data_IF_470025805529
#
_entry.id   IF_470025805529
#
_cell.length_a   1.000
_cell.length_b   1.000
_cell.length_c   1.000
_cell.angle_alpha   90.00
_cell.angle_beta   90.00
_cell.angle_gamma   90.00
#
_symmetry.space_group_name_H-M   'P 1'
#
loop_
_entity.id
_entity.type
_entity.pdbx_description
1 polymer ?
#
# COMPACT_ATOMS: atom_id res chain seq x y z
N UNK A 1 -41.64 -29.88 -31.04
CA UNK A 1 -42.24 -27.91 -31.13
C UNK A 1 -40.89 -26.82 -30.91
N UNK A 2 -40.61 -26.26 -31.61
CA UNK A 2 -39.13 -25.30 -31.56
C UNK A 2 -39.41 -24.27 -30.85
N UNK A 3 -38.53 -24.70 -29.71
CA UNK A 3 -38.96 -23.15 -28.72
C UNK A 3 -38.10 -21.61 -29.09
N UNK A 4 -38.68 -20.61 -29.53
CA UNK A 4 -38.01 -19.45 -29.64
C UNK A 4 -37.43 -18.82 -28.41
N UNK A 5 -35.87 -18.46 -28.57
CA UNK A 5 -35.29 -17.81 -27.65
C UNK A 5 -36.34 -16.63 -26.95
N UNK A 6 -36.44 -17.02 -25.62
CA UNK A 6 -37.63 -16.48 -25.04
C UNK A 6 -36.04 -15.73 -23.97
N UNK A 7 -36.87 -14.68 -23.31
CA UNK A 7 -35.74 -14.33 -21.84
C UNK A 7 -36.18 -15.12 -20.75
N UNK A 8 -37.28 -15.95 -20.69
CA UNK A 8 -37.51 -17.12 -19.95
C UNK A 8 -36.71 -18.15 -20.05
N UNK A 9 -36.92 -18.44 -21.19
CA UNK A 9 -35.99 -19.99 -21.64
C UNK A 9 -34.78 -19.72 -21.08
N UNK A 10 -33.91 -18.29 -21.51
CA UNK A 10 -32.79 -18.16 -21.12
C UNK A 10 -32.45 -18.09 -19.70
N UNK A 11 -33.23 -17.93 -19.11
CA UNK A 11 -33.04 -17.36 -17.24
C UNK A 11 -33.76 -18.99 -16.84
N UNK A 12 -34.40 -19.92 -17.49
CA UNK A 12 -34.34 -21.23 -16.94
C UNK A 12 -32.48 -22.17 -17.55
N UNK A 13 -32.82 -21.58 -18.90
CA UNK A 13 -31.58 -22.14 -18.62
C UNK A 13 -30.51 -22.30 -18.03
N UNK A 14 -30.16 -21.04 -17.34
CA UNK A 14 -29.54 -20.45 -16.68
C UNK A 14 -29.63 -21.27 -14.84
N UNK A 15 -30.90 -21.27 -14.57
CA UNK A 15 -31.30 -21.77 -13.30
C UNK A 15 -31.02 -23.31 -13.26
N UNK A 16 -30.88 -23.98 -15.03
CA UNK A 16 -30.68 -25.48 -15.01
C UNK A 16 -29.27 -25.60 -14.81
N UNK A 17 -28.43 -24.67 -15.48
CA UNK A 17 -27.09 -24.63 -15.45
C UNK A 17 -26.37 -24.77 -14.08
N UNK A 18 -26.88 -24.15 -13.36
CA UNK A 18 -26.49 -23.33 -12.12
C UNK A 18 -26.67 -24.96 -11.18
N UNK A 19 -27.77 -25.50 -11.00
CA UNK A 19 -27.92 -26.41 -10.35
C UNK A 19 -27.86 -28.15 -11.30
N UNK A 20 -26.87 -28.15 -12.11
CA UNK A 20 -26.67 -29.05 -12.90
C UNK A 20 -24.99 -29.39 -11.75
N UNK A 21 -25.04 -31.23 -12.12
CA UNK A 21 -23.27 -31.45 -11.55
C UNK A 21 -22.94 -31.89 -13.23
N UNK A 22 -22.23 -30.34 -13.63
CA UNK A 22 -20.69 -30.59 -14.11
C UNK A 22 -21.45 -30.51 -16.25
N UNK A 23 -21.87 -29.59 -16.32
CA UNK A 23 -22.22 -29.27 -17.72
C UNK A 23 -22.96 -27.93 -18.15
N UNK A 24 -22.15 -26.98 -19.68
CA UNK A 24 -22.58 -26.23 -19.95
C UNK A 24 -23.77 -26.57 -20.89
N UNK A 25 -24.63 -25.71 -20.70
CA UNK A 25 -25.98 -26.43 -21.45
C UNK A 25 -25.99 -24.94 -21.90
N UNK A 26 -26.74 -25.27 -23.76
CA UNK A 26 -26.64 -24.81 -24.49
C UNK A 26 -28.54 -24.16 -25.21
N UNK A 27 -29.00 -23.08 -25.53
CA UNK A 27 -29.67 -22.73 -26.40
C UNK A 27 -29.61 -22.05 -27.56
N UNK A 28 -30.19 -23.00 -28.85
CA UNK A 28 -30.07 -22.58 -30.26
C UNK A 28 -31.34 -21.29 -30.45
N UNK A 29 -31.26 -20.33 -31.29
CA UNK A 29 -32.05 -19.36 -31.86
C UNK A 29 -32.82 -20.29 -33.49
N UNK A 30 -33.99 -19.96 -33.14
CA UNK A 30 -34.60 -20.58 -34.56
C UNK A 30 -34.69 -19.55 -35.35
N UNK A 31 -34.80 -18.24 -35.15
CA UNK A 31 -34.85 -16.93 -35.80
C UNK A 31 -33.59 -16.65 -36.80
N UNK A 32 -32.36 -16.43 -36.02
CA UNK A 32 -31.38 -16.32 -36.03
C UNK A 32 -30.05 -17.53 -36.71
N UNK A 33 -30.18 -18.20 -38.05
CA UNK A 33 -28.94 -19.46 -38.05
C UNK A 33 -27.97 -19.77 -37.18
N UNK A 34 -27.60 -20.09 -36.36
CA UNK A 34 -26.16 -20.50 -36.10
C UNK A 34 -25.86 -19.46 -34.63
N UNK A 35 -26.92 -18.45 -34.56
CA UNK A 35 -27.25 -17.78 -32.86
C UNK A 35 -27.22 -19.01 -32.22
N UNK A 36 -26.28 -18.92 -30.29
CA UNK A 36 -26.53 -20.21 -30.09
C UNK A 36 -26.31 -18.67 -27.97
N UNK A 37 -27.02 -19.35 -27.09
CA UNK A 37 -26.76 -19.02 -25.75
C UNK A 37 -26.44 -20.19 -25.28
N UNK A 38 -24.82 -19.81 -24.68
CA UNK A 38 -24.79 -21.03 -23.00
C UNK A 38 -24.21 -20.40 -22.25
N UNK A 39 -24.83 -21.60 -21.21
CA UNK A 39 -24.83 -21.24 -19.99
C UNK A 39 -24.21 -22.23 -18.99
N UNK A 40 -23.22 -21.52 -18.41
CA UNK A 40 -22.86 -22.33 -16.99
C UNK A 40 -22.83 -22.01 -15.99
N UNK A 41 -22.68 -22.45 -14.50
CA UNK A 41 -23.08 -22.22 -13.49
C UNK A 41 -23.02 -20.53 -12.51
N UNK A 42 -21.38 -20.11 -13.66
CA UNK A 42 -21.29 -18.70 -13.37
C UNK A 42 -22.31 -17.07 -14.34
N UNK A 43 -22.47 -17.93 -15.72
CA UNK A 43 -22.24 -17.28 -16.62
C UNK A 43 -23.03 -17.57 -17.96
N UNK A 44 -23.76 -16.83 -18.73
CA UNK A 44 -23.98 -17.25 -19.68
C UNK A 44 -23.52 -16.39 -20.90
N UNK A 45 -23.12 -16.86 -22.03
CA UNK A 45 -22.97 -16.07 -22.59
C UNK A 45 -23.66 -16.35 -24.50
N UNK A 46 -23.04 -15.41 -25.31
CA UNK A 46 -23.95 -15.62 -26.53
C UNK A 46 -22.85 -16.02 -27.46
N UNK A 47 -22.93 -16.27 -28.38
CA UNK A 47 -21.96 -17.22 -29.75
C UNK A 47 -22.30 -17.36 -31.00
N UNK A 48 -21.86 -17.18 -32.80
CA UNK A 48 -22.71 -17.60 -33.64
C UNK A 48 -21.59 -18.62 -33.60
N UNK A 49 -22.02 -19.59 -34.22
CA UNK A 49 -21.37 -20.76 -34.61
C UNK A 49 -22.05 -21.26 -36.20
N UNK A 50 -20.95 -21.81 -36.79
CA UNK A 50 -21.01 -21.63 -38.15
C UNK A 50 -19.55 -22.55 -39.02
N UNK A 51 -19.78 -22.74 -40.12
CA UNK A 51 -18.88 -23.47 -40.99
C UNK A 51 -18.09 -22.39 -41.92
N UNK A 52 -16.63 -22.47 -41.89
CA UNK A 52 -15.66 -21.40 -43.04
C UNK A 52 -16.09 -22.07 -44.32
N UNK A 53 -15.22 -21.32 -45.39
CA UNK A 53 -15.53 -22.01 -46.48
C UNK A 53 -14.42 -23.12 -46.90
N UNK A 54 -13.95 -23.25 -46.23
CA UNK A 54 -13.00 -24.51 -45.98
C UNK A 54 -13.56 -25.67 -45.63
N UNK A 55 -15.13 -25.55 -44.85
CA UNK A 55 -15.98 -26.69 -44.36
C UNK A 55 -15.47 -26.92 -43.03
N UNK A 56 -14.42 -25.52 -41.87
CA UNK A 56 -14.28 -26.23 -40.78
C UNK A 56 -15.44 -25.40 -39.95
N UNK A 57 -15.73 -25.73 -38.65
CA UNK A 57 -16.55 -25.20 -37.98
C UNK A 57 -15.77 -24.46 -36.69
N UNK A 58 -16.54 -23.02 -36.76
CA UNK A 58 -16.33 -22.10 -35.80
C UNK A 58 -17.24 -21.54 -35.31
N UNK A 59 -16.37 -21.20 -34.05
CA UNK A 59 -17.70 -20.31 -32.83
C UNK A 59 -16.84 -19.00 -32.93
N UNK A 60 -17.97 -17.98 -32.72
CA UNK A 60 -17.27 -16.41 -32.33
C UNK A 60 -17.87 -16.31 -31.41
N UNK A 61 -17.33 -15.64 -30.17
CA UNK A 61 -17.64 -14.59 -29.24
C UNK A 61 -18.62 -13.73 -29.36
N UNK A 62 -19.79 -13.89 -29.44
CA UNK A 62 -20.67 -11.93 -28.90
C UNK A 62 -20.74 -11.57 -28.31
N UNK A 63 -20.98 -12.24 -27.22
CA UNK A 63 -21.68 -10.98 -25.35
C UNK A 63 -21.60 -11.79 -24.71
N UNK A 64 -22.09 -11.17 -23.58
CA UNK A 64 -22.58 -11.74 -22.11
C UNK A 64 -24.02 -11.64 -22.06
N UNK A 65 -24.57 -12.56 -21.51
CA UNK A 65 -26.16 -12.15 -20.70
C UNK A 65 -26.06 -11.33 -19.53
N UNK A 66 -26.44 -10.95 -18.71
CA UNK A 66 -27.74 -9.89 -19.38
C UNK A 66 -27.23 -8.74 -20.08
N UNK A 67 -25.96 -8.61 -20.49
CA UNK A 67 -25.06 -7.42 -20.50
C UNK A 67 -26.04 -6.91 -22.18
N UNK A 68 -25.81 -7.90 -23.11
CA UNK A 68 -26.56 -7.83 -24.21
C UNK A 68 -27.30 -8.51 -24.39
N UNK A 69 -28.88 -7.90 -25.12
CA UNK A 69 -30.00 -8.49 -25.04
C UNK A 69 -29.88 -9.64 -26.35
N UNK A 70 -31.19 -9.67 -26.16
CA UNK A 70 -31.94 -11.36 -27.82
C UNK A 70 -31.58 -10.96 -29.17
N UNK A 71 -32.27 -9.03 -29.49
CA UNK A 71 -32.46 -8.32 -30.12
C UNK A 71 -30.78 -7.96 -30.75
N UNK A 72 -29.93 -7.67 -29.75
CA UNK A 72 -28.57 -7.57 -30.25
C UNK A 72 -27.65 -8.55 -30.21
N UNK A 73 -27.88 -9.58 -29.67
CA UNK A 73 -27.19 -10.99 -30.05
C UNK A 73 -27.80 -11.29 -31.20
N UNK A 74 -28.57 -11.17 -32.31
CA UNK A 74 -29.17 -11.38 -33.67
C UNK A 74 -28.75 -10.68 -34.16
N UNK A 75 -28.70 -9.40 -34.16
CA UNK A 75 -27.75 -8.53 -35.09
C UNK A 75 -26.33 -8.93 -35.35
N UNK A 76 -25.56 -9.26 -34.02
CA UNK A 76 -24.45 -9.31 -33.97
C UNK A 76 -24.10 -11.20 -34.59
N UNK A 77 -25.14 -11.87 -34.71
CA UNK A 77 -24.95 -13.28 -35.36
C UNK A 77 -24.82 -13.00 -36.85
N UNK A 78 -26.07 -12.07 -37.03
CA UNK A 78 -26.21 -11.97 -38.68
C UNK A 78 -24.86 -11.50 -39.27
N UNK A 79 -23.90 -10.06 -38.35
CA UNK A 79 -22.59 -9.56 -38.75
C UNK A 79 -21.82 -10.69 -39.10
N UNK A 80 -21.47 -11.62 -37.72
CA UNK A 80 -20.42 -12.96 -37.40
C UNK A 80 -20.56 -14.06 -38.96
N UNK A 81 -21.79 -14.28 -39.08
CA UNK A 81 -22.61 -14.69 -40.54
C UNK A 81 -21.89 -14.21 -41.66
N UNK A 82 -22.60 -13.09 -41.91
CA UNK A 82 -21.97 -12.23 -43.01
C UNK A 82 -20.41 -12.64 -43.42
N UNK A 83 -20.04 -12.04 -42.39
CA UNK A 83 -18.39 -12.30 -42.53
C UNK A 83 -17.54 -13.48 -42.44
N UNK A 84 -18.45 -14.53 -41.99
CA UNK A 84 -17.95 -16.08 -42.16
C UNK A 84 -18.45 -16.59 -43.81
N UNK A 85 -19.59 -15.98 -43.87
CA UNK A 85 -19.95 -16.49 -45.73
C UNK A 85 -18.50 -15.60 -46.44
N UNK A 86 -18.66 -14.49 -46.45
CA UNK A 86 -17.28 -13.72 -47.06
C UNK A 86 -15.98 -14.48 -47.11
N UNK A 87 -15.65 -15.15 -46.06
CA UNK A 87 -14.58 -15.86 -46.01
C UNK A 87 -13.35 -15.81 -44.74
N UNK A 88 -13.93 -14.39 -44.00
CA UNK A 88 -13.00 -13.95 -43.07
C UNK A 88 -13.59 -14.80 -41.48
N UNK A 89 -11.92 -15.85 -41.54
CA UNK A 89 -12.00 -16.10 -40.41
C UNK A 89 -11.68 -15.15 -38.90
N UNK A 90 -12.96 -14.38 -38.29
CA UNK A 90 -12.72 -13.76 -37.05
C UNK A 90 -11.68 -13.84 -36.04
N UNK A 91 -11.81 -15.75 -35.86
CA UNK A 91 -10.58 -15.95 -34.48
C UNK A 91 -9.63 -16.31 -34.94
N UNK A 92 -9.22 -16.31 -36.29
CA UNK A 92 -7.97 -16.65 -37.10
C UNK A 92 -6.92 -15.34 -37.39
N UNK A 93 -8.34 -13.79 -37.94
CA UNK A 93 -7.70 -12.45 -37.63
C UNK A 93 -7.42 -12.15 -35.81
N UNK A 94 -8.51 -12.47 -34.88
CA UNK A 94 -7.88 -11.96 -33.64
C UNK A 94 -6.64 -12.72 -33.25
N UNK A 95 -6.28 -13.55 -33.48
CA UNK A 95 -5.18 -14.75 -33.62
C UNK A 95 -4.00 -14.51 -34.09
N UNK A 96 -3.99 -13.56 -35.16
CA UNK A 96 -2.99 -13.24 -35.78
C UNK A 96 -2.92 -11.51 -35.03
N UNK A 97 -3.29 -10.71 -35.01
CA UNK A 97 -3.53 -9.88 -34.24
C UNK A 97 -2.77 -9.88 -32.94
N UNK A 98 -3.33 -11.04 -31.88
CA UNK A 98 -2.48 -11.19 -30.64
C UNK A 98 -1.34 -11.84 -30.71
N UNK A 99 -1.01 -12.73 -31.64
CA UNK A 99 0.62 -12.81 -32.27
C UNK A 99 1.29 -11.74 -32.86
N UNK A 100 0.72 -10.76 -33.58
CA UNK A 100 1.51 -9.48 -34.06
C UNK A 100 1.98 -8.51 -32.61
N UNK A 101 0.58 -8.32 -31.86
CA UNK A 101 0.92 -7.90 -30.58
C UNK A 101 1.99 -8.30 -29.80
N UNK A 102 2.00 -9.71 -29.73
CA UNK A 102 3.14 -10.59 -28.83
C UNK A 102 4.75 -10.24 -29.49
N UNK A 103 4.46 -10.14 -30.78
CA UNK A 103 5.69 -9.99 -31.64
C UNK A 103 6.22 -8.28 -31.59
N UNK A 104 5.23 -6.96 -31.53
CA UNK A 104 5.56 -5.98 -31.60
C UNK A 104 6.45 -5.99 -29.65
N UNK A 105 5.79 -6.51 -28.64
CA UNK A 105 6.46 -6.83 -27.49
C UNK A 105 7.86 -7.24 -27.15
N UNK A 106 7.84 -8.34 -28.01
CA UNK A 106 9.30 -9.46 -28.63
C UNK A 106 10.13 -8.03 -29.44
N UNK A 107 9.99 -7.62 -30.19
CA UNK A 107 10.82 -6.36 -30.94
C UNK A 107 11.60 -5.35 -30.06
N UNK A 108 10.60 -5.16 -28.90
CA UNK A 108 11.63 -4.41 -27.57
C UNK A 108 12.96 -4.69 -27.42
N UNK A 109 13.88 -4.14 -28.26
CA UNK A 109 15.73 -4.10 -27.99
C UNK A 109 15.81 -4.06 -26.95
N UNK A 110 15.77 -3.48 -25.65
CA UNK A 110 16.40 -3.26 -24.29
C UNK A 110 15.85 -3.04 -23.35
N UNK A 111 15.82 -3.54 -22.53
CA UNK A 111 16.04 -3.71 -21.01
C UNK A 111 14.89 -2.72 -20.36
N UNK A 112 15.62 -1.36 -20.52
CA UNK A 112 14.80 -0.14 -20.55
C UNK A 112 13.30 -0.32 -21.21
N UNK A 113 13.03 -0.90 -22.52
CA UNK A 113 11.84 -0.35 -22.95
C UNK A 113 11.20 -1.80 -22.14
N UNK A 114 11.05 -2.66 -21.97
CA UNK A 114 10.59 -3.31 -21.17
C UNK A 114 10.78 -3.18 -19.77
N UNK A 115 11.45 -2.79 -19.25
CA UNK A 115 10.75 -1.86 -17.79
C UNK A 115 9.99 -0.48 -18.27
N UNK A 116 10.18 -0.12 -19.24
CA UNK A 116 8.73 1.11 -19.20
C UNK A 116 7.28 0.72 -19.26
N UNK A 117 7.60 -0.58 -20.30
CA UNK A 117 5.90 -1.36 -20.02
C UNK A 117 5.70 -2.06 -19.03
N UNK A 118 6.34 -2.53 -18.10
CA UNK A 118 6.52 -2.62 -17.11
C UNK A 118 5.78 -1.41 -16.05
N UNK A 119 6.38 -0.42 -16.20
CA UNK A 119 5.71 0.80 -15.72
C UNK A 119 4.67 1.13 -15.70
N UNK A 120 4.01 0.90 -17.36
CA UNK A 120 2.42 1.47 -17.53
C UNK A 120 1.73 0.50 -16.96
N UNK A 121 2.17 -0.91 -17.69
CA UNK A 121 1.02 -1.90 -17.32
C UNK A 121 0.82 -1.92 -15.51
N UNK A 122 1.77 -2.01 -14.94
CA UNK A 122 1.82 -2.81 -13.87
C UNK A 122 2.50 -1.61 -12.46
N UNK A 123 3.32 -1.25 -12.61
CA UNK A 123 3.49 0.30 -11.33
C UNK A 123 2.89 0.96 -11.21
N UNK A 124 2.19 1.71 -12.53
CA UNK A 124 1.22 2.61 -12.15
C UNK A 124 -0.01 2.42 -11.49
N UNK A 125 -0.33 1.18 -11.31
CA UNK A 125 -1.42 0.90 -10.80
C UNK A 125 -0.92 0.34 -9.11
N UNK A 126 0.28 0.87 -8.86
CA UNK A 126 0.89 0.81 -7.85
C UNK A 126 1.09 1.92 -6.79
N UNK A 127 0.66 1.96 -5.92
CA UNK A 127 1.19 3.55 -4.64
C UNK A 127 2.50 3.76 -5.01
N UNK A 128 3.30 2.61 -5.07
CA UNK A 128 4.92 2.94 -4.87
C UNK A 128 5.84 2.83 -6.06
N UNK A 129 4.66 2.66 -7.29
CA UNK A 129 5.56 2.62 -8.73
C UNK A 129 6.24 3.00 -8.99
N UNK A 130 6.49 4.53 -9.20
CA UNK A 130 7.93 4.93 -9.08
C UNK A 130 9.23 5.15 -8.28
N UNK A 131 8.35 4.42 -7.15
CA UNK A 131 10.10 4.22 -6.22
C UNK A 131 10.47 2.71 -6.62
N UNK A 132 9.69 2.13 -6.85
CA UNK A 132 9.82 0.45 -7.50
C UNK A 132 10.53 0.63 -8.56
N UNK A 133 10.33 1.99 -9.53
CA UNK A 133 10.99 2.17 -10.63
C UNK A 133 12.88 2.89 -10.22
N UNK A 134 12.34 3.50 -10.07
CA UNK A 134 13.99 4.44 -9.44
C UNK A 134 14.87 3.21 -8.99
N UNK A 135 14.24 2.27 -8.03
CA UNK A 135 15.20 1.42 -7.52
C UNK A 135 15.31 0.11 -8.13
N UNK A 136 14.46 -0.36 -9.49
CA UNK A 136 15.07 -1.24 -10.39
C UNK A 136 16.22 -0.02 -11.67
N UNK A 137 16.80 0.70 -11.82
CA UNK A 137 17.06 1.70 -13.04
C UNK A 137 17.48 2.77 -12.71
N UNK A 138 16.82 3.76 -11.95
CA UNK A 138 17.52 5.05 -11.82
C UNK A 138 18.72 5.42 -11.09
N UNK A 139 19.48 6.58 -10.73
CA UNK A 139 20.67 6.29 -10.79
C UNK A 139 21.83 5.81 -9.93
N UNK A 140 20.64 4.96 -8.75
CA UNK A 140 21.62 4.12 -8.03
C UNK A 140 20.29 2.25 -8.04
N UNK A 141 19.85 2.75 -9.25
CA UNK A 141 19.15 1.38 -9.35
C UNK A 141 20.05 -0.14 -9.56
N UNK A 142 18.93 -1.13 -9.48
CA UNK A 142 19.72 -2.30 -9.77
C UNK A 142 20.25 -3.20 -10.75
N UNK A 143 19.60 -2.81 -11.69
CA UNK A 143 19.78 -3.18 -12.92
C UNK A 143 19.79 -1.55 -14.58
N UNK A 144 20.39 -0.48 -13.62
CA UNK A 144 20.77 0.66 -14.09
C UNK A 144 21.94 0.42 -15.21
N UNK A 145 22.82 -0.11 -14.65
CA UNK A 145 23.85 -0.72 -16.24
C UNK A 145 23.68 -1.58 -17.09
N UNK A 146 22.28 -2.03 -17.24
CA UNK A 146 22.15 -3.65 -17.96
C UNK A 146 20.53 -2.44 -18.98
N UNK A 147 20.41 -1.61 -18.50
CA UNK A 147 19.38 -0.54 -19.05
C UNK A 147 18.76 -0.88 -20.41
N UNK A 148 20.44 -0.60 -21.78
CA UNK A 148 20.53 -0.67 -23.10
C UNK A 148 20.73 -2.20 -23.60
N UNK A 149 20.52 -3.03 -22.61
CA UNK A 149 21.10 -4.44 -22.70
C UNK A 149 19.30 -5.25 -23.28
N UNK A 150 19.63 -6.01 -24.16
CA UNK A 150 18.62 -7.30 -24.54
C UNK A 150 18.15 -8.05 -23.36
N UNK A 151 17.11 -8.25 -22.62
CA UNK A 151 16.99 -9.03 -21.47
C UNK A 151 16.99 -10.38 -21.55
N UNK A 152 17.23 -10.64 -22.66
CA UNK A 152 17.46 -12.16 -22.78
C UNK A 152 18.96 -12.58 -22.65
N UNK A 153 19.67 -11.57 -22.50
CA UNK A 153 21.70 -11.58 -22.76
C UNK A 153 22.02 -11.52 -21.32
N UNK A 154 20.83 -11.09 -20.19
CA UNK A 154 21.46 -11.03 -18.89
C UNK A 154 21.52 -12.35 -18.11
N UNK A 155 22.44 -12.42 -17.55
CA UNK A 155 22.69 -13.81 -17.01
C UNK A 155 22.66 -13.86 -15.04
N UNK A 156 21.99 -14.68 -14.57
CA UNK A 156 22.17 -14.86 -13.20
C UNK A 156 22.85 -14.53 -12.50
N UNK A 157 24.63 -14.35 -13.39
CA UNK A 157 25.67 -14.14 -12.05
C UNK A 157 25.93 -12.58 -12.30
N UNK A 158 25.32 -12.30 -13.07
CA UNK A 158 25.31 -10.70 -12.98
C UNK A 158 24.33 -10.05 -12.43
N UNK A 159 23.19 -10.29 -12.62
CA UNK A 159 22.06 -10.16 -11.38
C UNK A 159 22.95 -10.06 -9.81
N UNK A 160 23.31 -11.79 -9.54
CA UNK A 160 23.65 -11.87 -8.26
C UNK A 160 25.02 -10.64 -8.09
N UNK A 161 25.93 -10.78 -8.96
CA UNK A 161 27.29 -9.74 -8.74
C UNK A 161 26.72 -8.02 -8.55
N UNK A 162 25.82 -7.59 -8.95
CA UNK A 162 25.00 -6.52 -8.90
C UNK A 162 24.42 -6.35 -7.68
N UNK A 163 23.71 -7.06 -7.24
CA UNK A 163 23.03 -7.32 -5.51
C UNK A 163 23.90 -7.70 -4.64
N UNK A 164 25.54 -8.50 -4.95
CA UNK A 164 26.09 -7.82 -3.49
C UNK A 164 27.36 -6.96 -3.92
N UNK A 165 27.37 -6.74 -5.15
CA UNK A 165 27.88 -5.05 -4.82
C UNK A 165 27.16 -3.73 -4.59
N UNK A 166 25.81 -3.93 -4.26
CA UNK A 166 24.63 -3.00 -3.55
C UNK A 166 24.96 -3.23 -2.06
N UNK A 167 25.39 -4.74 -2.07
CA UNK A 167 25.12 -5.28 -0.20
C UNK A 167 26.22 -4.68 0.74
N UNK A 168 27.56 -4.56 -0.24
CA UNK A 168 28.27 -3.65 0.67
C UNK A 168 28.16 -2.57 1.18
N UNK A 169 27.71 -2.00 0.59
CA UNK A 169 27.12 -0.23 1.23
C UNK A 169 25.31 -0.26 2.09
N UNK A 170 24.78 -1.08 1.54
CA UNK A 170 23.33 -0.42 1.63
C UNK A 170 22.71 -2.29 1.81
N UNK A 171 23.01 -3.19 2.61
CA UNK A 171 22.15 -4.88 2.37
C UNK A 171 20.98 -4.90 2.31
N UNK A 172 20.21 -4.32 3.81
CA UNK A 172 18.61 -4.42 3.08
C UNK A 172 18.06 -3.56 2.05
N UNK A 173 19.11 -2.73 1.58
CA UNK A 173 18.44 -1.97 0.18
C UNK A 173 18.44 -3.48 -1.09
N UNK A 174 19.46 -3.66 -0.69
CA UNK A 174 20.15 -4.79 -2.13
C UNK A 174 18.84 -5.78 -1.67
N UNK A 175 18.76 -6.31 -0.55
CA UNK A 175 17.44 -7.15 -0.38
C UNK A 175 16.22 -6.61 -1.21
N UNK A 176 15.81 -5.45 -1.16
CA UNK A 176 14.45 -4.90 -1.53
C UNK A 176 14.63 -4.75 -3.34
N UNK A 177 15.65 -4.34 -3.66
CA UNK A 177 16.08 -4.20 -4.98
C UNK A 177 15.80 -6.05 -5.92
N UNK A 178 16.31 -6.52 -4.85
CA UNK A 178 16.53 -7.86 -5.65
C UNK A 178 15.57 -8.48 -5.34
N UNK A 179 14.61 -8.50 -4.77
CA UNK A 179 13.03 -8.22 -4.77
C UNK A 179 12.21 -8.06 -6.08
N UNK A 180 12.35 -6.70 -6.03
CA UNK A 180 11.49 -6.27 -7.20
C UNK A 180 12.20 -6.38 -8.10
N UNK A 181 13.31 -6.63 -8.59
CA UNK A 181 14.12 -7.05 -9.77
C UNK A 181 13.15 -8.40 -10.13
N UNK A 182 13.03 -9.65 -9.03
CA UNK A 182 12.59 -10.64 -9.57
C UNK A 182 10.94 -10.95 -9.65
N UNK A 183 10.24 -9.91 -9.34
CA UNK A 183 8.96 -9.62 -9.40
C UNK A 183 9.16 -9.05 -11.10
N UNK A 184 9.82 -8.10 -11.73
CA UNK A 184 9.85 -7.40 -12.70
C UNK A 184 10.15 -9.05 -13.70
N UNK A 185 11.47 -9.54 -13.27
CA UNK A 185 11.91 -10.60 -14.29
C UNK A 185 10.96 -11.59 -14.45
N UNK A 186 10.33 -11.92 -13.17
CA UNK A 186 8.99 -13.13 -13.09
C UNK A 186 7.88 -12.46 -13.88
N UNK A 187 7.72 -11.37 -14.23
CA UNK A 187 6.34 -10.76 -15.24
C UNK A 187 6.75 -10.57 -16.36
N UNK A 188 8.35 -10.26 -16.42
CA UNK A 188 8.77 -10.93 -18.64
C UNK A 188 8.87 -12.13 -18.81
N UNK A 189 9.11 -13.48 -17.71
CA UNK A 189 8.33 -15.10 -18.04
C UNK A 189 6.99 -15.09 -18.63
N UNK A 190 5.79 -14.15 -17.57
CA UNK A 190 4.44 -14.67 -17.59
C UNK A 190 3.99 -14.11 -19.10
N UNK A 191 4.44 -12.66 -19.41
CA UNK A 191 4.85 -12.15 -20.68
C UNK A 191 5.27 -12.50 -22.09
N UNK A 192 5.79 -13.76 -21.63
CA UNK A 192 7.05 -14.78 -22.84
C UNK A 192 7.64 -13.53 -23.03
N UNK A 193 7.97 -12.72 -22.50
CA UNK A 193 9.63 -11.56 -23.12
C UNK A 193 11.02 -12.91 -22.56
N UNK A 194 10.56 -13.95 -21.58
CA UNK A 194 11.74 -14.40 -21.34
C UNK A 194 11.15 -15.78 -20.55
N UNK A 195 11.96 -16.85 -21.24
CA UNK A 195 12.14 -18.37 -20.66
C UNK A 195 11.98 -18.49 -19.38
N UNK A 196 12.67 -17.83 -18.49
CA UNK A 196 13.09 -18.31 -17.24
C UNK A 196 14.04 -16.76 -16.58
N UNK A 197 13.53 -16.92 -15.24
CA UNK A 197 13.77 -15.54 -14.68
C UNK A 197 15.63 -15.22 -14.55
N UNK A 198 16.22 -14.43 -14.81
CA UNK A 198 17.80 -14.52 -14.27
C UNK A 198 18.25 -14.07 -12.81
N UNK A 199 17.12 -13.50 -11.99
CA UNK A 199 16.65 -13.43 -10.36
C UNK A 199 16.46 -14.68 -10.04
N UNK A 200 15.95 -15.82 -10.50
CA UNK A 200 15.56 -17.02 -10.17
C UNK A 200 16.72 -17.56 -8.91
N UNK A 201 15.83 -17.78 -7.78
CA UNK A 201 16.73 -18.30 -6.49
C UNK A 201 18.51 -17.57 -6.05
N UNK A 202 18.18 -15.88 -6.20
CA UNK A 202 19.10 -15.29 -5.74
C UNK A 202 18.87 -15.71 -4.60
N UNK A 203 20.08 -15.76 -3.66
CA UNK A 203 19.90 -15.75 -1.93
C UNK A 203 20.07 -14.31 -1.43
N UNK A 204 19.07 -13.74 -0.75
CA UNK A 204 18.87 -12.43 -0.08
C UNK A 204 20.48 -12.33 0.74
N UNK A 205 21.47 -11.45 0.40
CA UNK A 205 22.58 -11.01 1.06
C UNK A 205 22.74 -11.18 2.38
N UNK A 206 21.90 -10.30 2.92
CA UNK A 206 21.31 -9.91 4.11
C UNK A 206 20.42 -10.50 5.13
N UNK A 207 20.45 -10.90 6.10
CA UNK A 207 19.43 -11.34 7.38
C UNK A 207 18.81 -10.05 7.59
N UNK A 208 17.85 -9.91 7.09
CA UNK A 208 16.85 -8.58 7.85
C UNK A 208 16.83 -8.99 9.09
N UNK A 209 17.28 -8.12 10.48
CA UNK A 209 16.97 -8.29 11.91
C UNK A 209 15.87 -7.14 11.82
N UNK A 210 15.22 -7.75 12.67
CA UNK A 210 13.80 -7.30 13.44
C UNK A 210 14.24 -6.33 14.80
N UNK A 211 14.21 -4.83 14.58
CA UNK A 211 14.61 -3.84 15.34
C UNK A 211 14.24 -3.95 17.22
N UNK A 212 14.89 -4.40 18.04
CA UNK A 212 13.85 -3.89 18.92
C UNK A 212 14.51 -2.95 20.28
N UNK A 213 14.19 -1.81 19.26
CA UNK A 213 14.47 -0.26 20.11
C UNK A 213 12.89 -0.03 20.52
N UNK A 214 13.08 0.90 21.84
CA UNK A 214 12.06 1.66 22.70
C UNK A 214 12.73 2.63 23.95
N UNK A 215 12.62 3.58 23.77
CA UNK A 215 13.04 4.64 24.71
C UNK A 215 13.02 4.21 25.94
N UNK A 216 14.05 4.06 27.28
CA UNK A 216 13.49 4.53 28.41
C UNK A 216 12.43 6.28 28.93
N UNK A 217 12.08 6.17 29.93
CA UNK A 217 11.12 7.28 30.06
C UNK A 217 12.28 8.76 29.99
N UNK A 218 13.51 8.57 30.45
CA UNK A 218 14.39 9.66 30.93
C UNK A 218 15.28 9.65 29.09
N UNK A 219 15.33 8.70 28.46
CA UNK A 219 15.58 9.09 26.86
C UNK A 219 14.69 9.96 26.58
N UNK A 220 13.27 9.06 26.62
CA UNK A 220 12.03 9.99 26.08
C UNK A 220 12.27 11.63 26.46
N UNK A 221 12.07 11.95 27.91
CA UNK A 221 12.58 13.12 28.21
C UNK A 221 13.24 13.90 27.72
N UNK A 222 14.10 13.59 27.28
CA UNK A 222 15.67 14.28 26.61
C UNK A 222 15.17 14.44 25.18
N UNK A 223 14.08 14.08 24.53
CA UNK A 223 13.85 13.58 23.30
C UNK A 223 12.61 14.91 23.33
N UNK A 224 11.91 14.62 24.30
CA UNK A 224 11.10 15.89 24.54
C UNK A 224 11.22 17.26 24.68
N UNK A 225 12.73 17.31 25.73
CA UNK A 225 13.24 18.64 25.88
C UNK A 225 14.07 19.03 25.20
N UNK A 226 14.57 18.51 23.93
CA UNK A 226 15.00 18.57 22.69
C UNK A 226 13.88 18.63 21.65
N UNK A 227 12.94 19.14 21.69
CA UNK A 227 11.88 19.49 20.46
C UNK A 227 11.66 20.79 20.85
N UNK A 228 12.33 21.03 22.10
CA UNK A 228 12.13 22.85 22.25
C UNK A 228 13.14 23.39 21.39
N UNK A 229 12.10 24.67 21.17
CA UNK A 229 13.54 25.67 19.94
C UNK A 229 13.64 24.67 18.33
N UNK A 230 12.52 23.60 17.91
CA UNK A 230 12.33 23.00 16.35
C UNK A 230 11.52 24.36 16.24
N UNK A 231 11.05 25.06 16.65
CA UNK A 231 9.67 25.72 16.28
C UNK A 231 8.78 24.95 15.25
N UNK A 232 7.98 25.93 15.18
CA UNK A 232 6.56 25.29 14.17
C UNK A 232 7.42 24.81 12.87
N UNK A 233 6.53 23.34 12.42
CA UNK A 233 5.50 22.55 12.55
C UNK A 233 6.12 21.86 13.52
N UNK A 234 7.52 21.30 13.39
CA UNK A 234 8.23 20.34 14.02
C UNK A 234 8.10 20.40 15.81
N UNK A 235 8.27 20.92 16.30
CA UNK A 235 8.06 21.01 18.05
C UNK A 235 6.90 20.67 18.25
N UNK A 236 5.54 20.76 17.99
CA UNK A 236 4.47 20.11 18.44
C UNK A 236 3.91 18.84 17.54
N UNK A 237 5.09 18.91 16.09
CA UNK A 237 4.65 17.77 15.82
C UNK A 237 5.62 16.01 16.43
N UNK A 238 6.44 16.90 17.04
CA UNK A 238 7.23 15.59 17.36
C UNK A 238 6.87 15.22 18.93
N UNK A 239 6.52 16.46 19.67
CA UNK A 239 5.22 16.25 20.83
C UNK A 239 4.04 15.67 20.95
N UNK A 240 3.51 15.55 20.12
CA UNK A 240 2.41 15.08 19.23
C UNK A 240 2.69 13.52 19.01
N UNK A 241 3.92 13.21 18.06
CA UNK A 241 4.27 11.80 18.14
C UNK A 241 4.62 10.77 19.22
N UNK A 242 4.71 11.57 20.46
CA UNK A 242 5.01 11.11 21.56
C UNK A 242 3.98 10.92 22.29
N UNK A 243 2.66 11.62 22.83
CA UNK A 243 1.81 12.07 23.02
C UNK A 243 0.65 11.05 22.76
N UNK A 244 0.88 10.72 21.31
CA UNK A 244 -0.22 10.36 20.05
C UNK A 244 0.49 9.33 19.04
N UNK A 245 0.83 7.84 19.86
CA UNK A 245 1.61 7.23 19.25
C UNK A 245 0.93 6.43 18.07
N UNK A 246 0.27 7.45 16.87
CA UNK A 246 0.16 7.00 15.55
C UNK A 246 1.52 7.47 14.37
N UNK A 247 1.10 6.92 13.05
CA UNK A 247 2.31 7.03 12.58
C UNK A 247 2.60 7.98 12.15
N UNK A 248 3.83 8.45 11.56
CA UNK A 248 4.11 9.53 11.21
C UNK A 248 3.98 10.77 10.01
N UNK A 249 3.56 9.29 9.09
CA UNK A 249 3.01 10.13 7.97
C UNK A 249 1.46 10.57 8.46
N UNK A 250 0.33 9.42 8.98
CA UNK A 250 -0.70 10.22 9.79
C UNK A 250 -0.75 11.02 10.40
N UNK A 251 0.13 11.49 11.29
CA UNK A 251 0.17 12.73 12.24
C UNK A 251 0.55 14.08 11.37
N UNK A 252 1.61 14.05 10.10
CA UNK A 252 2.01 14.96 9.85
C UNK A 252 1.28 15.55 8.65
N UNK A 253 0.35 14.82 8.27
CA UNK A 253 -1.09 15.40 7.49
C UNK A 253 -1.80 15.21 7.69
N UNK A 254 -2.22 15.68 9.00
CA UNK A 254 -3.82 15.34 9.93
C UNK A 254 -4.09 17.16 9.43
N UNK A 255 -5.18 16.52 8.51
CA UNK A 255 -6.13 18.09 8.44
C UNK A 255 -7.18 18.22 9.74
N UNK A 256 -7.28 19.56 9.18
CA UNK A 256 -8.07 20.45 10.61
C UNK A 256 -9.59 20.30 10.23
N UNK A 257 -9.95 19.92 9.16
CA UNK A 257 -11.50 19.38 9.48
C UNK A 257 -11.69 17.96 9.69
N UNK A 258 -10.11 17.58 9.89
CA UNK A 258 -10.64 15.76 10.32
C UNK A 258 -10.74 15.88 11.94
N UNK A 259 -10.62 16.91 12.90
CA UNK A 259 -10.39 17.38 14.40
C UNK A 259 -11.60 18.12 14.31
N UNK A 260 -12.08 17.27 16.07
CA UNK A 260 -12.96 18.00 17.19
C UNK A 260 -12.37 18.25 18.64
N UNK A 261 -11.67 19.11 18.33
CA UNK A 261 -10.73 19.17 19.61
C UNK A 261 -11.51 19.52 21.17
N UNK A 262 -13.05 19.34 20.99
CA UNK A 262 -13.96 19.34 22.13
C UNK A 262 -13.60 20.58 22.79
N UNK A 263 -14.53 20.80 24.27
CA UNK A 263 -14.46 21.95 24.99
C UNK A 263 -13.41 22.46 26.36
N UNK A 264 -13.21 23.38 26.71
CA UNK A 264 -11.67 23.64 27.74
C UNK A 264 -12.05 22.78 28.97
N UNK A 265 -13.71 22.82 29.61
CA UNK A 265 -14.48 21.99 30.46
C UNK A 265 -14.71 20.38 30.51
N UNK A 266 -14.28 19.84 29.23
CA UNK A 266 -13.97 18.57 28.89
C UNK A 266 -12.77 17.70 28.01
N UNK A 267 -11.55 18.14 28.02
CA UNK A 267 -10.58 17.96 27.54
C UNK A 267 -10.17 16.96 26.66
N UNK A 268 -10.75 15.71 27.49
CA UNK A 268 -10.86 14.04 26.98
C UNK A 268 -11.73 14.03 25.96
N UNK A 269 -12.57 14.97 25.62
CA UNK A 269 -13.61 14.50 24.93
C UNK A 269 -13.24 14.87 23.51
N UNK A 270 -12.12 15.56 23.20
CA UNK A 270 -11.36 15.60 21.62
C UNK A 270 -11.41 14.28 20.61
N UNK A 271 -11.60 14.36 19.72
CA UNK A 271 -11.70 13.49 18.44
C UNK A 271 -11.45 13.37 17.12
N UNK A 272 -9.62 12.81 16.98
CA UNK A 272 -9.32 13.05 15.20
C UNK A 272 -10.13 11.92 14.42
N UNK A 273 -10.84 11.75 13.90
CA UNK A 273 -11.30 10.80 12.50
C UNK A 273 -9.93 10.67 11.39
N UNK A 274 -9.10 9.47 11.28
CA UNK A 274 -8.60 9.47 10.47
C UNK A 274 -9.37 8.31 9.58
N UNK A 275 -9.71 9.48 8.34
CA UNK A 275 -10.59 8.58 7.58
C UNK A 275 -10.02 7.12 6.75
N UNK A 276 -10.74 6.42 5.99
CA UNK A 276 -10.59 4.96 5.40
C UNK A 276 -9.43 5.09 4.14
N UNK A 277 -8.95 6.48 3.36
CA UNK A 277 -8.20 6.49 2.29
C UNK A 277 -7.34 6.95 2.56
N UNK A 278 -6.88 7.33 4.11
CA UNK A 278 -5.57 7.60 4.38
C UNK A 278 -5.03 6.59 5.57
N UNK A 279 -6.02 5.37 5.85
CA UNK A 279 -5.22 4.49 7.09
C UNK A 279 -4.59 3.06 5.96
N UNK A 280 -3.69 2.80 6.51
CA UNK A 280 -3.18 1.46 5.63
C UNK A 280 -4.14 0.03 5.59
N UNK A 281 -5.24 0.04 6.59
CA UNK A 281 -6.27 -1.12 6.42
C UNK A 281 -7.88 -0.49 5.80
N UNK A 282 -7.73 0.65 5.04
CA UNK A 282 -8.56 1.55 4.37
C UNK A 282 -9.95 1.27 5.15
N UNK A 283 -10.03 1.45 6.44
CA UNK A 283 -11.15 1.45 7.60
C UNK A 283 -10.86 2.75 8.35
N UNK A 284 -11.94 3.80 8.84
CA UNK A 284 -11.64 5.00 9.27
C UNK A 284 -11.54 4.42 10.58
N UNK A 285 -11.23 4.91 11.19
CA UNK A 285 -10.57 5.38 13.09
C UNK A 285 -10.91 6.59 13.38
N UNK A 286 -12.16 6.34 15.01
CA UNK A 286 -12.03 7.54 15.69
C UNK A 286 -10.81 7.58 16.36
N UNK A 287 -9.73 8.30 16.59
CA UNK A 287 -8.78 8.72 17.61
C UNK A 287 -9.29 9.25 19.01
N UNK A 288 -9.31 8.87 19.80
CA UNK A 288 -9.70 9.71 21.09
C UNK A 288 -8.08 11.11 21.22
N UNK A 289 -8.46 11.92 21.64
CA UNK A 289 -7.24 13.00 21.95
C UNK A 289 -7.79 13.20 23.44
N UNK A 290 -6.30 12.76 24.31
CA UNK A 290 -6.14 12.70 25.98
C UNK A 290 -6.02 14.38 25.83
N UNK A 291 -5.81 14.67 27.10
CA UNK A 291 -5.83 16.72 27.27
C UNK A 291 -4.69 16.88 26.67
N UNK A 292 -3.51 16.18 27.05
CA UNK A 292 -1.90 15.96 26.99
C UNK A 292 -1.97 16.63 24.78
N UNK A 293 -2.36 15.62 24.51
CA UNK A 293 -2.66 15.44 23.27
C UNK A 293 -3.62 16.56 22.41
N UNK A 294 -4.36 16.90 22.89
CA UNK A 294 -5.24 18.28 22.45
C UNK A 294 -4.78 19.65 22.77
N UNK A 295 -4.26 19.85 23.97
CA UNK A 295 -3.38 21.22 24.26
C UNK A 295 -2.24 21.56 23.28
N UNK A 296 -1.04 20.13 22.89
CA UNK A 296 -1.09 20.38 21.54
C UNK A 296 -1.46 20.97 20.26
N UNK A 297 -2.28 20.97 19.80
CA UNK A 297 -2.91 20.82 18.90
C UNK A 297 -3.60 21.98 18.81
N UNK A 298 -4.03 22.27 19.76
CA UNK A 298 -4.78 23.22 20.11
C UNK A 298 -3.53 24.67 19.71
N UNK A 299 -2.35 24.26 20.27
CA UNK A 299 -0.67 25.44 20.17
C UNK A 299 -1.06 25.16 18.98
N UNK A 300 -0.60 24.03 17.73
CA UNK A 300 -0.07 24.08 16.97
C UNK A 300 -1.31 25.08 15.81
N UNK A 301 -2.63 24.86 16.01
CA UNK A 301 -3.60 25.65 15.69
C UNK A 301 -3.33 27.25 15.45
N UNK A 302 -3.04 27.74 17.30
CA UNK A 302 -3.04 28.96 17.18
C UNK A 302 -1.52 29.35 16.85
N UNK A 303 -0.76 28.25 16.66
CA UNK A 303 0.63 28.69 16.23
C UNK A 303 1.00 30.28 15.44
N UNK A 304 1.47 31.55 15.95
CA UNK A 304 1.63 32.07 14.92
C UNK A 304 2.61 32.30 13.31
N UNK A 305 3.37 31.16 13.73
CA UNK A 305 4.00 31.02 12.22
C UNK A 305 3.24 29.73 11.41
N UNK A 306 1.97 29.39 11.90
CA UNK A 306 1.12 28.37 10.93
C UNK A 306 0.70 28.79 9.62
N UNK A 307 0.46 29.01 8.49
CA UNK A 307 -0.37 29.93 7.63
C UNK A 307 -1.82 29.55 7.36
N UNK A 308 -2.40 30.75 7.75
CA UNK A 308 -3.93 30.63 8.65
C UNK A 308 -4.68 30.46 7.56
N UNK A 309 -4.64 29.76 6.51
CA UNK A 309 -5.41 29.57 5.11
C UNK A 309 -5.15 28.04 4.97
N UNK A 310 -4.05 27.38 5.99
CA UNK A 310 -3.54 26.33 5.73
C UNK A 310 -4.59 25.17 6.15
N UNK A 311 -4.98 23.90 5.05
CA UNK A 311 -5.84 22.71 5.23
C UNK A 311 -5.32 21.81 6.48
N UNK A 312 -4.05 21.46 6.93
CA UNK A 312 -3.31 21.06 7.45
C UNK A 312 -3.11 21.38 8.93
N UNK A 313 -2.53 20.69 9.59
CA UNK A 313 -2.22 21.36 11.19
C UNK A 313 -0.87 21.64 11.09
N UNK A 314 -0.32 20.49 10.54
CA UNK A 314 0.95 20.51 10.07
C UNK A 314 2.03 20.94 8.53
N UNK A 315 1.88 21.97 8.01
CA UNK A 315 2.40 22.64 7.00
C UNK A 315 2.86 23.90 7.19
N UNK A 316 3.81 24.38 6.49
CA UNK A 316 4.92 25.59 6.18
C UNK A 316 4.59 26.03 5.19
N UNK A 317 3.73 25.06 4.06
CA UNK A 317 3.26 25.71 2.45
C UNK A 317 1.74 26.22 2.71
N UNK A 318 0.87 25.71 3.71
CA UNK A 318 -0.38 26.08 3.78
C UNK A 318 -0.93 24.68 2.95
N UNK A 319 -0.27 24.17 1.67
CA UNK A 319 -0.80 23.13 0.88
C UNK A 319 -0.36 21.77 1.37
N UNK A 320 1.14 21.87 1.34
CA UNK A 320 1.39 20.29 1.53
C UNK A 320 1.96 19.84 3.02
N UNK A 321 1.80 18.59 3.68
CA UNK A 321 2.27 18.40 4.92
C UNK A 321 3.45 18.77 4.47
N UNK A 322 4.21 18.72 6.33
CA UNK A 322 5.31 19.16 6.12
C UNK A 322 6.63 17.85 5.78
N UNK A 323 7.41 18.55 5.47
CA UNK A 323 8.45 17.52 4.69
C UNK A 323 9.89 17.65 5.68
N UNK A 324 11.01 16.80 5.51
CA UNK A 324 12.11 17.27 6.63
C UNK A 324 12.47 16.80 7.80
N UNK A 325 11.95 15.40 8.01
CA UNK A 325 11.80 15.11 9.33
C UNK A 325 13.60 14.39 9.68
N UNK A 326 14.42 13.87 8.53
CA UNK A 326 15.72 13.77 9.02
C UNK A 326 16.37 14.66 9.17
N UNK A 327 16.15 16.22 8.77
CA UNK A 327 16.80 17.21 9.39
C UNK A 327 16.14 17.64 11.12
N UNK A 328 14.86 17.55 10.85
CA UNK A 328 14.67 18.00 12.13
C UNK A 328 15.14 16.81 13.20
N UNK A 329 15.17 15.47 12.76
CA UNK A 329 15.35 14.14 13.92
C UNK A 329 16.94 14.68 14.71
N UNK A 330 17.56 15.26 13.26
CA UNK A 330 19.26 15.44 13.45
C UNK A 330 19.31 16.27 14.64
N UNK A 331 18.53 17.66 14.42
CA UNK A 331 18.63 19.24 15.64
C UNK A 331 18.23 18.28 16.86
N UNK A 332 17.13 17.54 17.26
CA UNK A 332 17.19 16.79 18.05
C UNK A 332 18.15 16.30 18.78
N UNK A 333 18.84 15.26 18.08
CA UNK A 333 19.86 14.43 18.24
C UNK A 333 21.12 15.50 18.76
N UNK A 334 21.72 16.89 18.56
CA UNK A 334 22.18 17.58 18.35
C UNK A 334 21.86 18.39 19.64
N UNK A 335 20.53 18.62 20.32
CA UNK A 335 20.39 19.52 21.02
C UNK A 335 20.47 18.37 22.28
N UNK A 336 20.12 16.90 22.40
CA UNK A 336 20.06 16.09 23.23
C UNK A 336 21.90 16.26 23.72
N UNK A 337 22.47 16.17 22.89
CA UNK A 337 23.79 15.62 22.50
C UNK A 337 25.04 17.15 23.36
N UNK A 338 24.51 18.18 23.41
CA UNK A 338 24.38 19.28 23.75
C UNK A 338 23.73 19.72 25.19
N UNK A 339 22.62 19.06 25.44
CA UNK A 339 22.46 18.48 26.79
C UNK A 339 23.30 18.04 27.89
N UNK A 340 23.28 16.81 27.59
CA UNK A 340 24.71 15.70 27.80
C UNK A 340 25.57 16.41 28.33
N UNK A 341 26.42 16.86 27.15
CA UNK A 341 27.51 17.78 27.42
C UNK A 341 27.48 18.93 28.32
N UNK A 342 26.34 19.87 28.92
CA UNK A 342 26.27 20.36 29.77
C UNK A 342 26.03 20.01 30.84
N UNK A 343 25.58 18.67 31.07
CA UNK A 343 24.95 18.28 32.56
C UNK A 343 26.24 17.61 33.05
N UNK A 344 27.07 17.20 32.29
CA UNK A 344 28.58 16.54 32.56
C UNK A 344 29.51 17.85 32.54
N UNK A 345 29.36 18.64 32.29
CA UNK A 345 29.96 19.73 32.81
C UNK A 345 30.26 20.68 34.02
N UNK A 346 28.71 20.35 34.35
CA UNK A 346 28.18 20.82 35.63
C UNK A 346 28.31 19.75 36.58
N UNK A 347 28.69 18.52 36.61
CA UNK A 347 29.34 17.53 37.19
C UNK A 347 30.67 17.71 37.46
N UNK A 348 31.31 18.31 36.39
CA UNK A 348 33.00 17.98 36.57
C UNK A 348 33.38 16.63 35.84
N UNK A 349 32.50 16.59 35.07
CA UNK A 349 32.56 15.60 33.74
C UNK A 349 33.50 15.87 32.22
N UNK A 350 33.86 14.32 31.93
CA UNK A 350 34.92 14.95 30.94
C UNK A 350 33.78 15.44 29.25
N UNK A 351 33.63 16.68 28.69
CA UNK A 351 32.60 16.57 27.83
C UNK A 351 32.66 15.51 26.70
N UNK A 352 34.02 14.56 26.00
CA UNK A 352 34.40 14.37 24.81
C UNK A 352 34.00 12.56 25.16
N UNK A 353 33.39 12.23 26.86
CA UNK A 353 33.46 11.19 27.57
C UNK A 353 32.08 10.79 27.22
N UNK A 354 30.81 11.86 27.19
CA UNK A 354 29.61 12.11 27.06
C UNK A 354 29.24 10.94 25.83
N UNK A 355 28.05 9.70 26.31
CA UNK A 355 27.32 8.78 25.70
C UNK A 355 26.76 9.94 25.07
N UNK A 356 26.54 9.44 23.44
CA UNK A 356 25.46 9.51 22.62
C UNK A 356 24.53 8.49 22.66
N UNK A 357 22.89 9.37 22.99
CA UNK A 357 21.90 8.91 22.94
C UNK A 357 22.09 7.38 21.71
N UNK A 358 21.59 5.78 22.09
CA UNK A 358 21.67 4.88 21.21
C UNK A 358 21.06 5.30 19.73
N UNK A 359 21.34 5.15 18.38
CA UNK A 359 20.71 4.98 17.54
C UNK A 359 19.48 4.33 18.01
N UNK A 360 17.88 5.63 17.36
CA UNK A 360 17.03 5.58 17.55
C UNK A 360 16.15 6.00 15.67
N UNK A 361 15.09 5.98 15.74
CA UNK A 361 14.03 6.55 14.50
C UNK A 361 12.93 6.95 15.43
N UNK A 362 12.25 8.07 14.29
CA UNK A 362 11.08 8.45 14.58
C UNK A 362 9.57 7.64 14.95
N UNK A 363 9.65 6.50 14.16
CA UNK A 363 8.94 5.10 14.50
C UNK A 363 9.18 3.99 16.12
N UNK A 364 10.80 4.31 16.45
CA UNK A 364 10.58 3.74 17.72
C UNK A 364 9.61 4.38 18.91
N UNK A 365 8.99 6.24 19.16
CA UNK A 365 8.61 6.21 19.26
C UNK A 365 6.89 5.79 19.76
N UNK A 366 6.68 5.03 19.01
CA UNK A 366 5.47 4.07 18.72
C UNK A 366 5.70 2.72 19.39
N UNK A 367 6.98 2.29 18.97
CA UNK A 367 7.63 1.27 20.31
C UNK A 367 7.62 1.28 21.33
N UNK A 368 8.03 2.62 22.22
CA UNK A 368 8.48 2.95 23.41
C UNK A 368 6.69 2.67 24.18
N UNK A 369 5.77 3.64 23.24
CA UNK A 369 4.46 3.53 23.68
C UNK A 369 3.90 2.62 24.13
N UNK A 370 3.88 1.30 22.93
CA UNK A 370 3.57 0.16 22.87
C UNK A 370 4.33 -1.13 24.85
N UNK A 371 5.47 -0.90 24.54
CA UNK A 371 6.18 -1.35 25.62
C UNK A 371 5.60 -0.34 26.89
N UNK A 372 6.18 0.45 27.54
CA UNK A 372 5.29 1.46 28.42
C UNK A 372 3.95 1.04 28.79
N UNK A 373 3.25 1.06 28.04
CA UNK A 373 1.66 1.45 27.91
C UNK A 373 1.49 0.09 28.56
N UNK A 374 1.93 -1.27 28.07
CA UNK A 374 1.29 -2.56 28.67
C UNK A 374 2.19 -2.78 29.58
N UNK A 375 3.48 -2.56 29.99
CA UNK A 375 4.70 -2.80 31.36
C UNK A 375 4.03 -1.90 32.37
N UNK A 376 3.49 -0.51 32.05
CA UNK A 376 4.10 0.43 33.44
C UNK A 376 2.66 0.45 33.41
N UNK A 377 1.30 0.70 32.55
CA UNK A 377 0.47 1.49 32.64
C UNK A 377 -0.93 0.13 32.61
N UNK A 378 -0.12 -1.13 32.33
CA UNK A 378 -0.81 -2.47 32.13
C UNK A 378 -1.89 -2.98 32.00
N UNK A 379 -1.94 -1.77 30.10
CA UNK A 379 -3.08 -1.80 28.93
C UNK A 379 -3.01 -2.95 28.74
N UNK A 380 -3.88 -3.62 28.24
CA UNK A 380 -3.94 -4.72 26.97
C UNK A 380 -3.44 -4.75 26.09
N UNK A 381 -2.37 -5.58 25.96
CA UNK A 381 -1.81 -5.83 24.62
C UNK A 381 -2.97 -5.73 23.32
N UNK A 382 -4.15 -5.85 23.24
CA UNK A 382 -4.95 -5.64 22.24
C UNK A 382 -5.70 -4.51 22.26
N UNK A 383 -5.42 -3.31 23.21
CA UNK A 383 -6.03 -2.57 23.28
C UNK A 383 -4.86 -1.01 22.50
N UNK A 384 -3.63 -1.84 22.95
CA UNK A 384 -2.00 -0.94 22.09
C UNK A 384 -2.25 -1.20 20.90
N UNK A 385 -2.18 -2.51 20.60
CA UNK A 385 -2.12 -2.96 19.25
C UNK A 385 -3.62 -1.81 18.32
N UNK A 386 -4.82 -1.24 19.10
CA UNK A 386 -5.14 -0.90 17.92
C UNK A 386 -5.21 0.42 17.91
N UNK A 387 -4.93 1.09 18.96
CA UNK A 387 -4.48 2.73 19.21
C UNK A 387 -3.51 2.85 18.05
N UNK A 388 -2.32 1.85 18.10
CA UNK A 388 -1.23 1.81 16.83
C UNK A 388 -1.57 1.44 15.66
N UNK A 389 -3.18 1.41 15.61
CA UNK A 389 -3.84 1.07 14.26
C UNK A 389 -2.85 0.05 13.38
N UNK A 390 -2.78 -1.14 14.35
CA UNK A 390 -2.21 -2.55 13.59
C UNK A 390 -3.33 -2.72 12.49
N UNK A 391 -2.77 -3.61 11.87
CA UNK A 391 -3.65 -4.07 10.81
C UNK A 391 -4.03 -5.97 11.42
N UNK A 392 -5.39 -6.09 12.13
CA UNK A 392 -5.44 -6.90 12.93
C UNK A 392 -5.13 -8.02 12.10
N UNK A 393 -4.90 -8.30 10.91
CA UNK A 393 -4.04 -10.00 10.21
C UNK A 393 -2.46 -10.23 10.66
N UNK A 394 -1.90 -8.84 11.51
CA UNK A 394 -0.63 -9.24 12.07
C UNK A 394 -0.98 -9.76 13.72
N UNK A 395 -2.02 -9.53 14.25
CA UNK A 395 -2.17 -9.83 15.85
C UNK A 395 -3.68 -10.11 16.24
N UNK A 396 -4.66 -10.52 15.35
CA UNK A 396 -5.42 -11.13 15.31
C UNK A 396 -6.12 -12.35 14.67
N UNK A 397 -6.53 -13.29 15.22
CA UNK A 397 -7.01 -14.47 14.15
C UNK A 397 -7.84 -14.72 13.45
N UNK A 398 -8.02 -14.97 11.93
CA UNK A 398 -8.65 -14.64 11.10
C UNK A 398 -10.19 -15.39 11.34
N UNK A 399 -10.63 -16.05 12.98
CA UNK A 399 -11.98 -15.68 13.31
C UNK A 399 -11.81 -14.80 14.27
N UNK A 400 -11.39 -13.83 15.15
CA UNK A 400 -11.53 -12.72 15.87
C UNK A 400 -11.80 -11.41 15.22
N UNK A 401 -11.31 -11.28 13.57
CA UNK A 401 -11.67 -10.24 12.75
C UNK A 401 -13.24 -10.42 11.93
N UNK A 402 -13.23 -11.41 12.26
CA UNK A 402 -14.83 -11.71 11.38
C UNK A 402 -15.64 -11.16 12.50
N UNK A 403 -15.55 -11.84 14.02
CA UNK A 403 -16.36 -11.71 14.91
C UNK A 403 -16.47 -9.96 15.85
N UNK A 404 -15.29 -9.32 16.23
CA UNK A 404 -14.59 -8.96 16.92
C UNK A 404 -14.65 -7.37 16.01
N UNK A 405 -15.89 -6.73 15.41
CA UNK A 405 -15.54 -5.14 15.28
C UNK A 405 -15.25 -4.05 15.75
N UNK A 406 -15.42 -4.38 17.57
CA UNK A 406 -15.23 -2.82 18.20
C UNK A 406 -14.23 -2.03 18.23
N UNK A 407 -14.63 -1.03 18.10
CA UNK A 407 -13.64 0.08 17.51
C UNK A 407 -12.48 -0.10 19.41
N UNK A 408 -12.97 -0.50 20.85
CA UNK A 408 -12.82 0.21 21.36
C UNK A 408 -12.15 0.93 22.19
N UNK A 409 -13.25 2.22 21.45
CA UNK A 409 -13.17 3.58 21.54
C UNK A 409 -12.60 4.05 23.76
N UNK A 410 -13.84 3.99 24.52
CA UNK A 410 -13.33 3.96 25.43
C UNK A 410 -12.50 3.69 26.26
N UNK A 411 -11.64 2.46 26.15
CA UNK A 411 -10.65 1.77 26.29
C UNK A 411 -9.25 2.47 25.71
N UNK A 412 -9.63 2.42 24.81
CA UNK A 412 -8.11 3.08 23.58
C UNK A 412 -8.21 4.78 24.36
N UNK A 413 -9.43 5.70 24.75
CA UNK A 413 -9.42 7.06 25.58
C UNK A 413 -8.92 6.31 27.11
N UNK A 414 -9.51 5.48 27.74
CA UNK A 414 -8.65 5.59 29.26
C UNK A 414 -7.19 5.54 28.84
N UNK A 415 -6.79 4.61 27.97
CA UNK A 415 -5.21 3.95 27.79
C UNK A 415 -4.53 5.78 27.12
N UNK A 416 -4.78 6.02 26.54
CA UNK A 416 -4.20 7.57 25.78
C UNK A 416 -4.36 9.09 26.79
N UNK A 417 -5.41 8.62 28.09
CA UNK A 417 -5.36 9.67 29.19
C UNK A 417 -4.27 9.01 30.31
N UNK A 418 -4.07 7.65 30.48
CA UNK A 418 -3.18 7.42 31.60
C UNK A 418 -1.67 7.41 30.97
N UNK A 419 -1.61 7.47 29.72
CA UNK A 419 0.19 7.91 28.69
C UNK A 419 0.04 8.93 28.97
N UNK A 420 -0.50 10.08 29.25
CA UNK A 420 -0.54 11.64 29.27
C UNK A 420 -0.18 11.85 30.57
N UNK A 421 -1.03 11.55 31.53
CA UNK A 421 -0.58 11.40 33.22
C UNK A 421 0.93 10.92 33.42
N UNK A 422 1.40 9.64 32.86
CA UNK A 422 2.56 8.87 32.72
C UNK A 422 3.79 10.17 32.28
N UNK A 423 3.18 10.03 30.93
CA UNK A 423 4.04 11.60 30.08
C UNK A 423 4.11 12.90 31.18
N UNK A 424 3.25 13.30 31.68
CA UNK A 424 3.46 14.70 32.48
C UNK A 424 4.07 14.56 33.78
N UNK A 425 4.20 14.01 34.06
CA UNK A 425 4.72 12.69 35.71
C UNK A 425 5.93 12.70 35.52
N UNK A 426 6.63 11.69 34.59
CA UNK A 426 7.69 11.18 34.39
C UNK A 426 8.96 11.78 33.03
N UNK A 427 7.77 12.79 31.94
CA UNK A 427 8.98 12.71 30.51
C UNK A 427 8.59 14.24 30.81
N UNK A 428 7.72 15.16 31.03
CA UNK A 428 7.47 16.89 31.25
C UNK A 428 7.87 17.29 32.23
N UNK A 429 7.41 16.69 33.15
CA UNK A 429 7.93 17.60 35.01
C UNK A 429 9.30 17.29 34.94
N UNK A 430 10.03 16.63 34.43
CA UNK A 430 11.47 16.34 35.20
C UNK A 430 12.53 16.99 34.23
N UNK A 431 11.99 18.56 33.86
CA UNK A 431 13.03 19.73 33.24
C UNK A 431 12.40 20.77 33.40
#
# INVERSE_FOLDING_TARGET
MAASLTKNGIEALILRAKNGASGQLELRDDREPGLRIRAGQRSASWSYWGRLKNGQPTRIKLGSWPGMGIAEARAAAQEARAKVVQGHDLNEEKRVAAREAALEIRTRTTLKDVLDLYEELILAQHRRGSQTRRALDGKKGLLTTLANRKPASITRAEISDLVKKHARQAPISANRKLAYASAFFNWCVEEEILTDSPAKNIRKPAKENERDRFHTLEELSEVWTATTGLGYPFEQLYRLLIALPMRREEISAMPVADLSVGDDDAPDQGIWVLPAGRTKNAKALRVPLSPLARSIIVEALNHKERPKDSKLLFSTTGETSVSGFTKAKRRIDKAIRAARIKEAEQVGGDPEAVEHMPHWTVHDLRTTFNTHACEILSVPPHVADRILNHVATATRSKIMRVYNKSEMFDARKKALCDWADLLSAQVISNN
#
